data_IF_451458948369
#
_entry.id   IF_451458948369
#
_cell.length_a   1.000
_cell.length_b   1.000
_cell.length_c   1.000
_cell.angle_alpha   90.00
_cell.angle_beta   90.00
_cell.angle_gamma   90.00
#
_symmetry.space_group_name_H-M   'P 1'
#
loop_
_entity.id
_entity.type
_entity.pdbx_description
1 polymer ?
#
# COMPACT_ATOMS: atom_id res chain seq x y z
N UNK A 1 -14.82 -38.98 -39.97
CA UNK A 1 -14.01 -37.84 -39.50
C UNK A 1 -14.75 -36.83 -39.87
N UNK A 2 -14.03 -35.27 -39.38
CA UNK A 2 -13.09 -35.41 -37.83
C UNK A 2 -14.27 -34.91 -36.62
N UNK A 3 -14.31 -34.33 -35.71
CA UNK A 3 -12.90 -33.78 -34.80
C UNK A 3 -13.31 -34.42 -33.76
N UNK A 4 -11.97 -34.27 -32.87
CA UNK A 4 -11.54 -34.03 -31.00
C UNK A 4 -11.58 -32.24 -31.11
N UNK A 5 -12.52 -31.66 -30.11
CA UNK A 5 -11.74 -30.44 -29.52
C UNK A 5 -11.25 -30.78 -27.73
N UNK A 6 -9.97 -30.55 -28.03
CA UNK A 6 -9.26 -30.30 -26.82
C UNK A 6 -9.23 -29.77 -25.94
N UNK A 7 -10.39 -29.71 -24.69
CA UNK A 7 -10.59 -29.18 -24.13
C UNK A 7 -8.97 -28.92 -22.91
N UNK A 8 -8.29 -27.46 -23.65
CA UNK A 8 -7.07 -26.98 -22.89
C UNK A 8 -7.24 -26.41 -21.74
N UNK A 9 -7.91 -26.91 -20.60
CA UNK A 9 -8.14 -26.65 -19.31
C UNK A 9 -6.88 -26.06 -18.55
N UNK A 10 -6.61 -24.88 -18.92
CA UNK A 10 -5.03 -24.62 -18.68
C UNK A 10 -5.24 -23.89 -17.14
N UNK A 11 -4.46 -24.55 -15.97
CA UNK A 11 -4.55 -24.48 -14.28
C UNK A 11 -4.04 -22.97 -14.40
N UNK A 12 -4.90 -22.05 -14.22
CA UNK A 12 -4.49 -21.13 -13.57
C UNK A 12 -4.54 -21.11 -11.90
N UNK A 13 -3.46 -21.38 -11.43
CA UNK A 13 -3.32 -21.07 -9.93
C UNK A 13 -3.78 -19.77 -9.12
N UNK A 14 -5.14 -20.31 -8.84
CA UNK A 14 -5.99 -18.82 -7.81
C UNK A 14 -4.77 -19.12 -6.39
N UNK A 15 -4.16 -17.72 -6.61
CA UNK A 15 -3.80 -17.22 -5.65
C UNK A 15 -3.93 -15.95 -5.83
N UNK A 16 -5.06 -15.35 -4.67
CA UNK A 16 -5.31 -14.14 -4.94
C UNK A 16 -6.17 -13.35 -4.24
N UNK A 17 -6.04 -13.55 -3.19
CA UNK A 17 -6.99 -13.18 -2.31
C UNK A 17 -6.35 -12.53 -0.81
N UNK A 18 -5.47 -13.31 -0.22
CA UNK A 18 -4.63 -13.41 1.36
C UNK A 18 -3.65 -12.33 0.77
N UNK A 19 -2.92 -12.33 -0.22
CA UNK A 19 -1.94 -11.28 -0.21
C UNK A 19 -2.52 -9.97 -0.56
N UNK A 20 -3.72 -9.60 -1.11
CA UNK A 20 -4.50 -8.33 -1.30
C UNK A 20 -4.86 -8.16 0.21
N UNK A 21 -5.37 -9.12 0.62
CA UNK A 21 -5.93 -8.84 2.09
C UNK A 21 -4.85 -8.07 3.42
N UNK A 22 -3.80 -9.03 3.28
CA UNK A 22 -2.56 -8.71 4.08
C UNK A 22 -2.14 -7.34 3.33
N UNK A 23 -1.68 -6.54 1.74
CA UNK A 23 -1.29 -5.92 1.63
C UNK A 23 -2.70 -4.74 2.12
N UNK A 24 -3.95 -4.58 2.16
CA UNK A 24 -4.92 -3.74 2.87
C UNK A 24 -4.79 -3.69 4.13
N UNK A 25 -4.02 -4.74 5.02
CA UNK A 25 -4.27 -4.53 6.20
C UNK A 25 -2.94 -3.56 6.65
N UNK A 26 -1.56 -3.53 5.82
CA UNK A 26 -0.54 -2.82 6.26
C UNK A 26 -0.83 -1.30 5.57
N UNK A 27 -1.53 -0.96 4.12
CA UNK A 27 -2.16 0.15 3.70
C UNK A 27 -2.69 1.01 5.35
N UNK A 28 -3.72 0.12 5.69
CA UNK A 28 -4.76 0.55 6.93
C UNK A 28 -3.83 0.99 7.78
N UNK A 29 -2.54 0.67 8.59
CA UNK A 29 -2.02 0.42 9.26
C UNK A 29 -0.78 1.61 9.46
N UNK A 30 -0.15 1.87 7.99
CA UNK A 30 0.29 2.89 7.34
C UNK A 30 -0.29 4.42 7.75
N UNK A 31 -1.42 4.30 6.94
CA UNK A 31 -2.31 5.90 6.90
C UNK A 31 -3.12 5.64 8.57
N UNK A 32 -2.75 5.07 9.16
CA UNK A 32 -3.10 5.20 10.53
C UNK A 32 -1.73 6.17 11.41
N UNK A 33 -0.59 5.37 10.57
CA UNK A 33 0.45 6.10 11.77
C UNK A 33 0.86 7.37 11.31
N UNK A 34 0.47 7.84 9.97
CA UNK A 34 0.62 9.02 8.95
C UNK A 34 -0.49 9.89 9.72
N UNK A 35 -1.44 9.60 9.97
CA UNK A 35 -2.57 10.32 10.93
C UNK A 35 -2.49 10.59 11.86
N UNK A 36 -1.40 9.58 12.97
CA UNK A 36 -0.52 10.47 13.79
C UNK A 36 0.23 11.35 14.13
N UNK A 37 0.99 11.16 13.27
CA UNK A 37 2.73 11.79 12.63
C UNK A 37 2.26 12.76 11.96
N UNK A 38 1.93 12.99 11.31
CA UNK A 38 1.49 14.04 10.34
C UNK A 38 0.60 15.25 11.14
N UNK A 39 0.65 16.19 11.76
CA UNK A 39 0.18 17.14 12.27
C UNK A 39 -1.31 18.08 11.90
N UNK A 40 -1.61 17.10 10.19
CA UNK A 40 -2.89 17.86 9.75
C UNK A 40 -3.94 18.09 10.65
N UNK A 41 -4.65 19.15 10.70
CA UNK A 41 -5.96 19.06 11.45
C UNK A 41 -6.59 18.27 10.89
N UNK A 42 -6.64 17.98 9.04
CA UNK A 42 -7.54 17.66 8.61
C UNK A 42 -7.47 16.01 8.34
N UNK A 43 -6.16 15.21 9.20
CA UNK A 43 -6.28 14.04 9.33
C UNK A 43 -6.93 12.96 9.35
N UNK A 44 -7.98 13.26 10.05
CA UNK A 44 -9.30 12.41 9.79
C UNK A 44 -9.91 12.58 8.48
N UNK A 45 -10.28 12.87 8.35
CA UNK A 45 -10.88 13.63 7.20
C UNK A 45 -9.90 13.26 5.52
N UNK A 46 -8.77 13.54 5.60
CA UNK A 46 -8.34 12.94 4.61
C UNK A 46 -8.01 11.63 4.75
N UNK A 47 -7.86 10.54 5.73
CA UNK A 47 -8.03 9.33 6.28
C UNK A 47 -9.66 8.72 5.73
N UNK A 48 -10.41 9.30 6.36
CA UNK A 48 -11.94 9.07 5.47
C UNK A 48 -12.19 9.10 4.25
N UNK A 49 -11.54 9.70 4.21
CA UNK A 49 -11.44 10.17 2.34
C UNK A 49 -10.37 8.70 1.55
N UNK A 50 -9.20 8.84 1.94
CA UNK A 50 -8.43 7.77 1.54
C UNK A 50 -8.77 6.54 1.59
N UNK A 51 -9.86 5.89 2.93
CA UNK A 51 -10.29 4.90 2.94
C UNK A 51 -11.69 4.40 2.23
N UNK A 52 -12.30 5.40 1.59
CA UNK A 52 -12.87 5.67 0.74
C UNK A 52 -12.80 5.23 -0.48
N UNK A 53 -11.87 5.97 -1.31
CA UNK A 53 -11.41 5.87 -2.58
C UNK A 53 -10.57 4.25 -2.88
N UNK A 54 -9.54 3.99 -1.65
CA UNK A 54 -8.60 3.46 -2.12
C UNK A 54 -9.25 1.81 -1.50
N UNK A 55 -9.76 1.91 -0.17
CA UNK A 55 -10.03 0.26 0.40
C UNK A 55 -11.51 -0.24 0.61
N UNK A 56 -11.86 0.75 -0.63
CA UNK A 56 -13.76 1.20 -0.50
C UNK A 56 -13.94 0.55 -2.14
N UNK A 57 -12.78 1.09 -2.93
CA UNK A 57 -12.97 1.56 -4.58
C UNK A 57 -13.98 2.33 -5.10
N UNK A 58 -14.08 3.47 -4.00
CA UNK A 58 -14.95 4.61 -4.23
C UNK A 58 -14.25 5.87 -5.16
N UNK A 59 -15.46 6.42 -6.14
CA UNK A 59 -15.00 7.35 -7.04
C UNK A 59 -14.42 8.02 -6.20
N UNK A 60 -13.46 8.78 -6.53
CA UNK A 60 -12.66 10.22 -5.30
C UNK A 60 -13.98 11.38 -5.48
N UNK A 61 -14.66 11.63 -6.48
CA UNK A 61 -15.94 12.09 -6.48
C UNK A 61 -16.75 12.05 -5.40
N UNK A 62 -17.38 10.95 -5.99
CA UNK A 62 -18.74 10.09 -4.73
C UNK A 62 -17.74 10.13 -3.42
N UNK A 63 -16.76 9.97 -3.31
CA UNK A 63 -15.71 9.65 -1.85
C UNK A 63 -15.90 11.17 -1.25
N UNK A 64 -15.63 12.64 -1.67
CA UNK A 64 -15.72 13.98 -1.53
C UNK A 64 -17.03 13.61 -0.99
N UNK A 65 -17.97 14.22 -1.79
CA UNK A 65 -19.58 14.27 -1.41
C UNK A 65 -20.07 13.10 -0.98
N UNK A 66 -19.49 12.34 0.22
CA UNK A 66 -19.78 11.60 0.98
C UNK A 66 -19.53 12.22 2.67
N UNK A 67 -18.50 13.02 2.15
CA UNK A 67 -17.94 13.31 3.42
C UNK A 67 -18.05 14.85 3.49
N UNK A 68 -18.80 16.10 2.40
CA UNK A 68 -19.53 16.77 2.36
C UNK A 68 -17.92 17.90 1.76
N UNK A 69 -17.15 17.19 1.58
CA UNK A 69 -15.78 18.19 1.42
C UNK A 69 -15.62 18.34 -0.13
N UNK A 70 -15.34 19.92 -0.63
CA UNK A 70 -15.23 20.15 -1.91
C UNK A 70 -14.06 19.57 -2.86
N UNK A 71 -14.54 19.00 -4.24
CA UNK A 71 -13.74 18.94 -4.94
C UNK A 71 -12.11 18.73 -4.86
N UNK A 72 -11.87 20.12 -4.34
CA UNK A 72 -10.44 20.77 -4.44
C UNK A 72 -10.08 20.15 -3.43
N UNK A 73 -9.98 20.66 -2.60
CA UNK A 73 -9.89 20.33 -1.11
C UNK A 73 -9.75 18.46 -0.82
N UNK A 74 -10.65 17.79 -1.66
CA UNK A 74 -10.80 16.54 -0.90
C UNK A 74 -9.38 15.79 -2.52
N UNK A 75 -8.94 17.29 -3.11
CA UNK A 75 -7.86 16.06 -4.51
C UNK A 75 -6.78 16.81 -3.28
N UNK A 76 -6.54 17.75 -2.42
CA UNK A 76 -5.43 18.42 -1.70
C UNK A 76 -5.02 17.04 -0.44
N UNK A 77 -6.27 16.90 0.13
CA UNK A 77 -6.34 16.34 1.27
C UNK A 77 -5.95 14.71 0.66
N UNK A 78 -6.16 13.93 -0.19
CA UNK A 78 -5.71 12.73 -0.85
C UNK A 78 -4.48 12.79 -1.51
N UNK A 79 -4.36 13.67 -1.96
CA UNK A 79 -2.45 13.58 -2.78
C UNK A 79 -1.58 13.82 -1.44
N UNK A 80 -1.77 14.42 -0.81
CA UNK A 80 -0.73 14.40 0.60
C UNK A 80 -1.15 13.07 1.22
N UNK A 81 -2.15 13.13 1.91
CA UNK A 81 -1.59 11.73 2.74
C UNK A 81 -1.20 10.12 1.52
N UNK A 82 -1.27 10.28 0.38
CA UNK A 82 -0.84 9.11 -0.88
C UNK A 82 0.45 8.97 -0.71
N UNK A 83 1.19 10.78 -0.45
CA UNK A 83 2.30 11.28 -0.68
C UNK A 83 3.38 10.59 0.68
N UNK A 84 2.62 11.35 2.29
CA UNK A 84 2.98 10.26 3.46
C UNK A 84 2.87 8.80 3.35
N UNK A 85 1.83 8.09 2.95
CA UNK A 85 1.72 6.24 2.52
C UNK A 85 2.57 6.01 2.01
N UNK A 86 3.27 6.56 0.65
CA UNK A 86 4.34 6.10 -0.31
C UNK A 86 5.81 6.36 0.92
N UNK A 87 6.40 7.76 1.43
CA UNK A 87 7.06 8.13 2.35
C UNK A 87 7.37 6.67 3.49
N UNK A 88 6.48 6.33 3.73
CA UNK A 88 6.53 5.49 5.21
C UNK A 88 6.50 4.33 4.56
N UNK A 89 5.61 4.00 3.32
CA UNK A 89 5.94 2.43 2.68
C UNK A 89 7.50 2.27 2.46
N UNK A 90 8.43 3.42 1.78
CA UNK A 90 9.96 3.41 1.37
C UNK A 90 10.41 3.20 2.54
N UNK A 91 10.05 3.62 3.76
CA UNK A 91 10.96 3.49 4.88
C UNK A 91 10.80 1.98 5.51
N UNK A 92 9.43 1.29 5.68
CA UNK A 92 9.36 0.01 5.92
C UNK A 92 10.17 -1.14 5.23
N UNK A 93 10.20 -0.48 3.95
CA UNK A 93 10.87 -1.36 2.90
C UNK A 93 12.43 -1.30 3.14
N UNK A 94 13.05 0.00 3.62
CA UNK A 94 13.99 0.13 3.96
C UNK A 94 14.68 -0.07 4.59
N UNK A 95 14.20 -0.40 6.09
CA UNK A 95 14.48 -0.94 7.53
C UNK A 95 14.03 -2.49 7.83
N UNK A 96 13.13 -3.29 6.22
CA UNK A 96 13.18 -4.48 6.01
C UNK A 96 14.21 -5.13 5.37
N UNK A 97 14.99 -4.37 5.16
CA UNK A 97 16.56 -5.05 4.69
C UNK A 97 17.70 -5.25 6.08
N UNK A 98 17.94 -6.40 5.79
CA UNK A 98 19.31 -7.41 6.64
C UNK A 98 20.73 -6.19 6.17
N UNK A 99 21.22 -5.57 6.90
CA UNK A 99 22.39 -5.18 6.84
C UNK A 99 23.03 -6.55 6.39
N UNK A 100 23.83 -6.17 5.25
CA UNK A 100 24.56 -7.03 4.52
C UNK A 100 26.13 -6.64 5.37
N UNK A 101 26.25 -7.12 6.51
CA UNK A 101 27.34 -7.05 7.44
C UNK A 101 28.88 -8.29 6.35
N UNK A 102 29.29 -6.67 5.77
CA UNK A 102 30.61 -7.64 5.09
C UNK A 102 31.69 -7.25 6.31
N UNK A 103 31.56 -8.10 7.57
CA UNK A 103 32.57 -8.92 8.28
C UNK A 103 33.91 -9.19 7.21
N UNK A 104 34.87 -7.76 7.52
CA UNK A 104 36.27 -8.89 6.80
C UNK A 104 36.59 -9.92 7.86
N UNK A 105 36.74 -10.86 6.91
CA UNK A 105 37.75 -11.96 7.81
C UNK A 105 39.28 -11.42 7.69
N UNK A 106 39.31 -10.98 8.89
CA UNK A 106 40.74 -10.65 9.14
C UNK A 106 41.45 -11.49 9.10
N UNK A 107 42.54 -12.35 8.46
CA UNK A 107 43.19 -13.26 8.20
C UNK A 107 43.96 -13.35 9.33
N UNK A 108 44.01 -13.83 10.23
CA UNK A 108 44.92 -13.78 11.60
C UNK A 108 45.95 -14.99 11.22
N UNK A 109 47.23 -14.58 9.88
CA UNK A 109 48.29 -15.54 9.70
C UNK A 109 49.23 -15.25 10.80
N UNK A 110 49.52 -15.87 11.53
CA UNK A 110 50.35 -15.73 13.09
C UNK A 110 51.60 -17.08 12.15
N UNK A 111 52.46 -16.48 11.84
CA UNK A 111 53.80 -17.28 11.68
C UNK A 111 54.20 -18.32 11.41
#
# INVERSE_FOLDING_TARGET
MPRKTMDRKSGGTRHSSSDDDDLRILFSQMTCACAETCGHADAPMARALFNRVEMMNQPPSLAARALGIEPGDASYLLTGLREDVAKDFVRVMLAGRPSIDTTNQEEADDE
#
